data_IF_233489512249
#
_entry.id   IF_233489512249
#
_cell.length_a   1.000
_cell.length_b   1.000
_cell.length_c   1.000
_cell.angle_alpha   90.00
_cell.angle_beta   90.00
_cell.angle_gamma   90.00
#
_symmetry.space_group_name_H-M   'P 1'
#
loop_
_entity.id
_entity.type
_entity.pdbx_description
1 polymer ?
#
# COMPACT_ATOMS: atom_id res chain seq x y z
N UNK A 1 20.37 13.21 24.50
CA UNK A 1 20.64 13.04 22.93
C UNK A 1 19.61 11.79 22.40
N UNK A 2 18.80 12.45 21.98
CA UNK A 2 17.72 11.38 21.79
C UNK A 2 17.67 11.55 20.12
N UNK A 3 17.96 10.80 19.09
CA UNK A 3 17.74 10.58 17.78
C UNK A 3 16.61 10.74 17.30
N UNK A 4 15.98 11.14 16.70
CA UNK A 4 14.59 11.39 16.20
C UNK A 4 15.17 10.78 14.76
N UNK A 5 13.94 9.58 14.38
CA UNK A 5 13.68 8.71 12.98
C UNK A 5 13.06 9.72 11.94
N UNK A 6 13.15 9.88 11.50
CA UNK A 6 12.83 10.73 10.11
C UNK A 6 12.37 9.55 9.44
N UNK A 7 10.63 9.46 8.99
CA UNK A 7 10.46 8.47 8.32
C UNK A 7 10.76 8.41 7.42
N UNK A 8 11.42 8.19 6.69
CA UNK A 8 11.96 8.00 5.11
C UNK A 8 10.66 7.23 4.90
N UNK A 9 10.58 7.08 3.14
CA UNK A 9 9.36 6.70 2.32
C UNK A 9 8.31 5.07 2.75
N UNK A 10 7.20 4.52 3.59
CA UNK A 10 6.97 3.39 3.55
C UNK A 10 6.88 3.27 4.66
N UNK A 11 5.73 3.31 5.83
CA UNK A 11 5.98 3.23 6.98
C UNK A 11 5.83 1.27 7.17
N UNK A 12 6.60 1.49 8.57
CA UNK A 12 6.94 -0.02 8.71
C UNK A 12 5.56 -1.37 8.64
N UNK A 13 4.89 -0.81 9.16
CA UNK A 13 3.22 -1.01 9.12
C UNK A 13 2.69 -1.51 7.78
N UNK A 14 3.54 -0.60 6.73
CA UNK A 14 2.79 -1.28 5.03
C UNK A 14 4.01 -1.85 4.86
N UNK A 15 5.01 -2.03 4.93
CA UNK A 15 6.10 -3.61 5.17
C UNK A 15 5.83 -4.94 5.62
N UNK A 16 4.92 -4.56 6.80
CA UNK A 16 4.77 -5.79 8.02
C UNK A 16 3.42 -6.18 7.34
N UNK A 17 2.30 -5.61 6.81
CA UNK A 17 0.91 -5.97 6.23
C UNK A 17 1.41 -7.04 4.69
N UNK A 18 2.40 -6.52 4.55
CA UNK A 18 2.68 -7.45 2.62
C UNK A 18 3.44 -8.65 3.45
N UNK A 19 4.38 -8.71 4.09
CA UNK A 19 5.27 -9.25 4.33
C UNK A 19 4.30 -10.23 5.39
N UNK A 20 3.70 -10.13 6.58
CA UNK A 20 2.65 -11.16 7.32
C UNK A 20 1.28 -11.80 6.06
N UNK A 21 1.05 -11.03 5.79
CA UNK A 21 0.12 -11.65 4.13
C UNK A 21 0.56 -12.41 2.99
N UNK A 22 1.86 -12.13 2.68
CA UNK A 22 2.49 -13.11 1.80
C UNK A 22 2.66 -14.50 2.30
N UNK A 23 3.17 -14.34 3.73
CA UNK A 23 3.50 -15.42 4.39
C UNK A 23 2.10 -16.34 5.10
N UNK A 24 0.76 -15.51 5.14
CA UNK A 24 -0.04 -16.36 5.19
C UNK A 24 -0.62 -17.05 4.17
N UNK A 25 -0.20 -16.05 2.64
CA UNK A 25 -0.51 -17.18 1.88
C UNK A 25 0.54 -18.75 1.28
N UNK A 26 1.63 -18.41 1.88
CA UNK A 26 2.40 -19.61 1.74
C UNK A 26 2.16 -20.43 2.92
N UNK A 27 1.56 -20.33 3.84
CA UNK A 27 1.77 -20.78 4.81
C UNK A 27 -0.01 -21.77 4.66
N UNK A 28 -1.23 -21.26 4.49
CA UNK A 28 -2.40 -21.51 3.55
C UNK A 28 -1.90 -22.46 2.83
N UNK A 29 -1.62 -22.47 1.75
CA UNK A 29 -0.83 -23.23 0.65
C UNK A 29 -0.32 -24.71 1.40
N UNK A 30 0.55 -24.43 2.09
CA UNK A 30 0.75 -25.40 2.73
C UNK A 30 -0.17 -26.51 3.18
N UNK A 31 -0.81 -25.66 4.23
CA UNK A 31 -1.81 -26.25 4.87
C UNK A 31 -2.61 -27.10 3.96
N UNK A 32 -3.05 -26.74 2.75
CA UNK A 32 -4.08 -27.53 2.07
C UNK A 32 -3.14 -28.03 1.10
N UNK A 33 -2.17 -27.99 0.52
CA UNK A 33 -1.43 -29.78 0.24
C UNK A 33 -1.55 -30.84 0.75
N UNK A 34 -0.82 -29.99 2.75
CA UNK A 34 -1.19 -31.24 4.09
C UNK A 34 -2.37 -31.88 3.67
N UNK A 35 -3.66 -31.14 3.28
CA UNK A 35 -4.69 -31.70 3.55
C UNK A 35 -5.34 -32.23 2.61
N UNK A 36 -4.98 -31.93 1.18
CA UNK A 36 -5.01 -32.74 0.30
C UNK A 36 -3.92 -34.19 0.28
N UNK A 37 -3.00 -34.72 1.09
CA UNK A 37 -2.28 -35.26 1.64
C UNK A 37 -2.86 -36.77 2.39
N UNK A 38 -3.02 -35.69 3.51
CA UNK A 38 -4.54 -36.55 4.53
C UNK A 38 -5.37 -36.72 3.54
N UNK A 39 -6.03 -36.42 2.53
CA UNK A 39 -7.68 -36.68 2.40
C UNK A 39 -6.81 -38.17 1.61
N UNK A 40 -5.89 -38.29 1.01
CA UNK A 40 -5.28 -39.71 0.39
C UNK A 40 -4.26 -40.78 0.93
N UNK A 41 -4.20 -40.07 2.30
CA UNK A 41 -3.86 -41.45 3.41
C UNK A 41 -2.31 -41.65 3.08
N UNK A 42 -1.67 -40.46 2.32
CA UNK A 42 -0.28 -40.49 2.14
C UNK A 42 0.76 -40.91 2.88
N UNK A 43 1.46 -41.79 3.10
CA UNK A 43 2.75 -42.28 4.03
C UNK A 43 3.84 -42.64 3.03
N UNK A 44 5.09 -42.71 3.68
CA UNK A 44 6.27 -43.33 2.77
C UNK A 44 7.34 -43.60 3.91
N UNK A 45 8.39 -44.27 4.04
CA UNK A 45 9.15 -45.01 5.13
C UNK A 45 9.59 -44.02 6.03
N UNK A 46 10.05 -42.78 5.36
CA UNK A 46 10.99 -41.68 5.79
C UNK A 46 9.69 -40.66 5.80
N UNK A 47 8.10 -40.98 6.11
CA UNK A 47 6.96 -39.66 6.14
C UNK A 47 5.52 -40.48 6.06
N UNK A 48 6.08 -40.44 7.74
CA UNK A 48 4.82 -41.53 8.58
C UNK A 48 3.36 -40.71 8.29
N UNK A 49 2.34 -41.55 8.42
CA UNK A 49 0.89 -40.42 8.61
C UNK A 49 1.44 -39.41 9.76
N UNK A 50 1.60 -39.62 10.95
CA UNK A 50 1.34 -38.71 11.98
C UNK A 50 1.98 -37.40 11.72
N UNK A 51 2.99 -37.22 10.70
CA UNK A 51 4.32 -36.14 10.79
C UNK A 51 3.46 -35.09 9.23
N UNK A 52 1.92 -35.78 8.79
CA UNK A 52 1.29 -35.10 7.61
C UNK A 52 0.43 -34.25 8.81
N UNK A 53 0.14 -35.00 9.72
CA UNK A 53 -1.03 -34.82 10.89
C UNK A 53 -1.05 -33.35 11.64
N UNK A 54 0.32 -33.76 12.47
CA UNK A 54 1.29 -32.88 13.07
C UNK A 54 1.31 -31.20 12.50
N UNK A 55 2.02 -31.37 11.53
CA UNK A 55 2.59 -30.55 10.08
C UNK A 55 1.28 -29.42 10.13
N UNK A 56 0.37 -30.73 9.46
CA UNK A 56 -1.12 -29.64 8.98
C UNK A 56 -1.58 -29.11 10.30
N UNK A 57 -1.95 -29.47 11.56
CA UNK A 57 -2.76 -28.98 12.47
C UNK A 57 -1.38 -27.46 13.01
N UNK A 58 0.12 -27.70 13.01
CA UNK A 58 1.23 -26.55 13.06
C UNK A 58 0.91 -25.48 12.18
N UNK A 59 0.84 -26.01 11.00
CA UNK A 59 0.73 -25.00 9.56
C UNK A 59 -0.58 -23.89 10.03
N UNK A 60 -1.78 -24.64 10.13
CA UNK A 60 -2.83 -24.40 10.40
C UNK A 60 -3.00 -23.28 11.71
N UNK A 61 -2.78 -23.16 12.54
CA UNK A 61 -2.04 -22.17 13.37
C UNK A 61 -1.25 -21.26 13.01
N UNK A 62 0.17 -21.32 12.61
CA UNK A 62 0.83 -20.26 11.76
C UNK A 62 -0.30 -19.31 11.18
N UNK A 63 -0.62 -20.62 10.26
CA UNK A 63 -1.61 -19.59 9.16
C UNK A 63 -2.71 -18.58 9.60
N UNK A 64 -3.63 -19.07 10.94
CA UNK A 64 -4.34 -17.95 11.72
C UNK A 64 -3.46 -16.91 12.39
N UNK A 65 -2.67 -17.13 12.79
CA UNK A 65 -1.39 -16.35 13.48
C UNK A 65 -1.28 -15.28 12.45
N UNK A 66 -0.40 -15.84 11.53
CA UNK A 66 0.02 -14.50 10.14
C UNK A 66 -1.20 -14.26 9.69
N UNK A 67 -2.35 -14.44 9.82
CA UNK A 67 -3.73 -13.87 8.79
C UNK A 67 -4.13 -12.55 10.04
N UNK A 68 -4.04 -12.97 11.85
CA UNK A 68 -4.21 -12.22 12.14
C UNK A 68 -3.59 -11.16 12.03
N UNK A 69 -1.98 -11.30 12.28
CA UNK A 69 -1.28 -10.33 12.24
C UNK A 69 -1.40 -9.28 10.89
N UNK A 70 -1.66 -9.78 9.95
CA UNK A 70 -2.09 -9.35 8.22
C UNK A 70 -3.46 -8.46 8.56
N UNK A 71 -4.05 -9.34 9.31
CA UNK A 71 -5.62 -7.66 10.01
C UNK A 71 -5.23 -6.81 10.57
N UNK A 72 -4.66 -7.20 11.61
CA UNK A 72 -3.85 -6.10 12.75
C UNK A 72 -3.19 -5.16 11.94
N UNK A 73 -2.21 -5.01 11.43
CA UNK A 73 -1.41 -4.42 10.46
C UNK A 73 -1.88 -3.86 9.56
N UNK A 74 -2.41 -4.22 8.74
CA UNK A 74 -3.73 -3.76 8.27
C UNK A 74 -4.54 -2.52 8.70
N UNK A 75 -5.58 -3.08 9.64
CA UNK A 75 -6.64 -1.79 10.26
C UNK A 75 -5.86 -0.96 11.01
N UNK A 76 -4.57 -1.45 11.60
CA UNK A 76 -3.50 -0.25 12.20
C UNK A 76 -2.78 1.12 11.18
N UNK A 77 -2.99 0.12 9.95
CA UNK A 77 -2.34 1.04 8.92
C UNK A 77 -2.90 2.65 8.52
N UNK A 78 -2.39 4.04 8.76
CA UNK A 78 -2.92 4.87 8.45
C UNK A 78 -2.82 5.12 7.74
N UNK A 79 -2.31 4.32 6.44
CA UNK A 79 -2.77 4.92 5.09
C UNK A 79 -4.09 4.37 4.42
N UNK A 80 -4.55 3.29 4.63
CA UNK A 80 -6.07 3.21 4.44
C UNK A 80 -7.03 3.53 4.99
N UNK A 81 -7.15 3.54 6.36
CA UNK A 81 -8.10 3.98 7.40
C UNK A 81 -9.17 2.75 7.29
N UNK A 82 -8.77 1.77 7.47
CA UNK A 82 -9.97 0.60 7.43
C UNK A 82 -10.77 0.52 8.59
N UNK A 83 -12.26 0.47 8.56
CA UNK A 83 -13.09 0.63 9.61
C UNK A 83 -12.88 -0.96 10.20
N UNK A 84 -12.59 -1.15 12.00
CA UNK A 84 -12.70 -2.65 12.21
C UNK A 84 -13.72 -3.57 12.01
N UNK A 85 -14.93 -3.41 12.00
CA UNK A 85 -16.16 -3.80 11.37
C UNK A 85 -15.92 -4.35 10.17
N UNK A 86 -14.77 -3.64 9.23
CA UNK A 86 -14.52 -4.06 7.42
C UNK A 86 -13.60 -6.02 7.66
N UNK A 87 -13.67 -6.38 9.26
CA UNK A 87 -12.76 -7.40 9.01
C UNK A 87 -13.66 -7.93 9.41
N UNK A 88 -14.83 -8.21 9.35
CA UNK A 88 -15.72 -9.81 10.06
C UNK A 88 -17.42 -9.30 8.98
N UNK A 89 -17.33 -8.03 8.48
CA UNK A 89 -18.56 -7.64 7.81
C UNK A 89 -18.03 -7.12 6.40
N UNK A 90 -18.12 -8.24 5.15
CA UNK A 90 -17.41 -8.29 3.65
C UNK A 90 -18.23 -7.02 3.06
N UNK A 91 -17.61 -6.40 2.20
CA UNK A 91 -18.34 -4.82 1.56
C UNK A 91 -18.47 -3.84 2.04
N UNK A 92 -18.15 -3.49 3.56
CA UNK A 92 -18.62 -2.60 3.97
C UNK A 92 -17.47 -0.68 3.76
N UNK A 93 -16.46 -1.72 3.80
CA UNK A 93 -15.18 -0.59 3.48
C UNK A 93 -15.36 0.51 2.33
N UNK A 94 -15.06 1.67 2.62
CA UNK A 94 -14.72 2.90 1.70
C UNK A 94 -13.47 2.83 0.72
N UNK A 95 -12.78 2.36 1.34
CA UNK A 95 -11.25 1.87 0.27
C UNK A 95 -11.54 0.27 -0.50
N UNK A 96 -11.16 0.08 -1.43
CA UNK A 96 -10.99 -1.36 -2.39
C UNK A 96 -12.47 -2.07 -1.82
N UNK A 97 -13.46 -1.64 -1.77
CA UNK A 97 -14.00 -2.17 -1.72
C UNK A 97 -14.61 -3.79 -1.87
N UNK A 98 -14.35 -3.95 -3.22
CA UNK A 98 -14.36 -5.61 -3.59
C UNK A 98 -13.37 -5.86 -2.79
N UNK A 99 -12.63 -5.88 -3.10
CA UNK A 99 -10.88 -6.78 -2.36
C UNK A 99 -10.74 -6.64 -0.96
N UNK A 100 -11.08 -5.97 -0.44
CA UNK A 100 -11.23 -5.72 1.15
C UNK A 100 -11.99 -6.74 1.61
N UNK A 101 -13.58 -6.43 1.13
CA UNK A 101 -14.53 -8.04 0.91
C UNK A 101 -14.47 -9.01 0.65
N UNK A 102 -13.43 -9.32 -0.30
CA UNK A 102 -12.85 -11.29 -0.30
C UNK A 102 -11.65 -11.19 0.57
N UNK A 103 -11.02 -10.36 1.41
CA UNK A 103 -10.27 -10.99 2.93
C UNK A 103 -11.21 -10.97 3.91
N UNK A 104 -12.20 -10.03 3.93
CA UNK A 104 -12.83 -10.72 5.36
C UNK A 104 -13.66 -12.07 4.71
N UNK A 105 -14.25 -12.20 3.77
CA UNK A 105 -15.01 -13.66 3.53
C UNK A 105 -13.77 -14.58 3.56
N UNK A 106 -12.58 -14.25 3.49
CA UNK A 106 -11.46 -15.41 3.47
C UNK A 106 -11.16 -15.35 4.95
N UNK A 107 -10.85 -14.51 5.61
CA UNK A 107 -10.85 -14.29 7.61
C UNK A 107 -12.26 -15.05 7.96
N UNK A 108 -13.45 -14.68 7.26
CA UNK A 108 -14.23 -15.53 8.10
C UNK A 108 -14.29 -17.12 7.95
N UNK A 109 -14.19 -17.61 6.80
CA UNK A 109 -14.13 -19.31 6.15
C UNK A 109 -13.04 -19.29 7.11
N UNK A 110 -11.82 -18.73 7.48
CA UNK A 110 -10.78 -19.26 8.06
C UNK A 110 -11.44 -19.47 9.73
N UNK A 111 -12.10 -18.59 10.23
CA UNK A 111 -12.50 -18.79 11.76
C UNK A 111 -13.34 -19.56 11.66
N UNK A 112 -14.27 -20.04 10.77
CA UNK A 112 -15.48 -20.92 10.91
C UNK A 112 -14.44 -22.23 10.85
N UNK A 113 -13.58 -22.09 9.94
CA UNK A 113 -12.90 -23.62 10.07
C UNK A 113 -12.21 -23.96 11.28
N UNK A 114 -11.49 -22.96 11.47
CA UNK A 114 -10.88 -22.82 13.25
C UNK A 114 -11.68 -22.99 14.25
N UNK A 115 -13.18 -22.63 14.28
CA UNK A 115 -14.03 -22.38 15.69
C UNK A 115 -14.23 -23.93 15.52
N UNK A 116 -15.27 -24.12 14.39
CA UNK A 116 -15.77 -25.65 14.75
C UNK A 116 -14.31 -27.14 14.47
N UNK A 117 -13.00 -26.71 14.04
CA UNK A 117 -12.16 -27.56 14.35
C UNK A 117 -11.61 -27.64 15.86
N UNK A 118 -11.85 -26.30 16.58
CA UNK A 118 -11.55 -26.50 17.91
C UNK A 118 -12.94 -27.32 18.78
N UNK A 119 -14.08 -27.08 18.00
CA UNK A 119 -15.22 -27.99 18.64
C UNK A 119 -15.47 -29.22 18.06
N UNK A 120 -14.27 -29.88 17.22
CA UNK A 120 -14.81 -30.95 16.76
C UNK A 120 -14.98 -32.02 17.74
N UNK A 121 -14.66 -32.33 18.77
CA UNK A 121 -15.27 -33.25 19.82
C UNK A 121 -16.49 -33.03 20.42
N UNK A 122 -17.33 -32.28 20.11
CA UNK A 122 -18.91 -31.10 20.58
C UNK A 122 -19.55 -31.08 19.42
N UNK A 123 -19.40 -31.34 18.22
CA UNK A 123 -19.82 -31.39 16.98
C UNK A 123 -19.86 -32.73 15.97
N UNK A 124 -21.48 -32.74 15.39
CA UNK A 124 -20.88 -34.28 14.25
C UNK A 124 -20.11 -34.25 13.48
N UNK A 125 -19.11 -35.27 13.12
CA UNK A 125 -18.52 -35.35 12.11
C UNK A 125 -19.03 -34.86 10.91
N UNK A 126 -20.25 -34.85 10.49
CA UNK A 126 -20.68 -34.38 9.20
C UNK A 126 -20.40 -32.75 9.02
N UNK A 127 -20.88 -32.17 10.27
CA UNK A 127 -21.09 -30.99 10.30
C UNK A 127 -19.48 -30.31 10.09
N UNK A 128 -18.97 -30.75 11.11
CA UNK A 128 -17.54 -30.63 11.21
C UNK A 128 -16.59 -30.81 10.00
N UNK A 129 -16.83 -31.91 8.80
CA UNK A 129 -16.00 -32.13 7.47
C UNK A 129 -17.43 -31.26 6.55
N UNK A 130 -17.90 -31.15 6.65
CA UNK A 130 -18.27 -29.67 5.87
C UNK A 130 -18.15 -28.33 5.55
N UNK A 131 -18.37 -28.17 7.36
CA UNK A 131 -17.09 -26.91 7.52
C UNK A 131 -15.86 -26.35 6.83
N UNK A 132 -15.36 -27.58 7.57
CA UNK A 132 -14.07 -28.06 7.38
C UNK A 132 -13.42 -27.74 5.36
N UNK A 133 -14.27 -28.25 4.30
CA UNK A 133 -14.17 -28.10 2.86
C UNK A 133 -13.98 -26.21 2.63
N UNK A 134 -14.49 -25.70 3.64
CA UNK A 134 -14.48 -24.47 3.27
C UNK A 134 -13.02 -23.91 3.15
N UNK A 135 -12.11 -24.92 3.96
CA UNK A 135 -10.67 -24.46 3.58
C UNK A 135 -10.21 -24.58 1.69
N UNK A 136 -10.69 -25.14 0.77
CA UNK A 136 -10.53 -25.16 -0.14
C UNK A 136 -10.80 -23.93 -1.03
N UNK A 137 -12.35 -23.44 -0.20
CA UNK A 137 -12.55 -22.37 -1.12
C UNK A 137 -12.18 -20.94 -0.41
N UNK A 138 -11.40 -20.99 0.90
CA UNK A 138 -10.80 -19.78 1.45
C UNK A 138 -9.42 -19.16 0.46
N UNK A 139 -9.12 -20.75 0.54
CA UNK A 139 -7.42 -20.46 -0.84
C UNK A 139 -7.67 -19.60 -1.89
N UNK A 140 -8.67 -19.81 -3.04
CA UNK A 140 -8.57 -19.20 -4.21
C UNK A 140 -9.31 -17.77 -3.28
N UNK A 141 -10.09 -17.21 -2.33
CA UNK A 141 -10.51 -16.61 -2.48
C UNK A 141 -9.74 -15.30 -1.94
N UNK A 142 -8.65 -15.82 -0.96
CA UNK A 142 -7.34 -15.25 -0.71
C UNK A 142 -6.14 -14.75 -1.71
N UNK A 143 -6.04 -15.64 -2.57
CA UNK A 143 -5.26 -15.48 -4.01
C UNK A 143 -6.14 -14.29 -4.45
N UNK A 144 -7.16 -14.25 -5.19
CA UNK A 144 -8.12 -13.26 -5.45
C UNK A 144 -7.86 -11.55 -4.81
N UNK A 145 -8.02 -12.01 -3.20
CA UNK A 145 -8.09 -10.89 -2.77
C UNK A 145 -6.40 -10.08 -2.77
N UNK A 146 -5.54 -10.80 -2.28
CA UNK A 146 -4.41 -10.37 -2.74
C UNK A 146 -4.01 -10.25 -4.01
N UNK A 147 -4.08 -10.91 -5.33
CA UNK A 147 -4.06 -10.08 -6.49
C UNK A 147 -4.47 -8.86 -6.93
N UNK A 148 -6.06 -8.47 -6.46
CA UNK A 148 -6.97 -7.89 -6.33
C UNK A 148 -6.30 -6.53 -5.48
N UNK A 149 -6.07 -6.76 -4.55
CA UNK A 149 -5.70 -5.26 -3.51
C UNK A 149 -4.15 -4.98 -3.72
N UNK A 150 -3.49 -5.47 -4.93
CA UNK A 150 -1.98 -5.03 -5.12
C UNK A 150 -2.42 -4.01 -5.84
N UNK A 151 -0.69 -3.34 -6.18
CA UNK A 151 -0.59 -1.85 -6.51
C UNK A 151 0.05 -2.25 -8.26
N UNK A 152 0.04 -1.19 -8.52
CA UNK A 152 0.76 -1.14 -10.27
C UNK A 152 1.87 -1.64 -10.17
N UNK A 153 2.17 -2.75 -10.72
CA UNK A 153 3.41 -3.63 -10.67
C UNK A 153 3.74 -3.79 -9.42
N UNK A 154 2.73 -5.30 -9.44
CA UNK A 154 2.98 -6.27 -8.11
C UNK A 154 4.89 -6.69 -8.44
N UNK A 155 5.62 -6.66 -7.73
CA UNK A 155 6.77 -6.98 -7.79
C UNK A 155 6.95 -8.20 -8.39
N UNK A 156 7.67 -8.87 -9.24
CA UNK A 156 7.87 -9.73 -10.03
C UNK A 156 8.20 -11.13 -9.02
N UNK A 157 8.71 -10.99 -7.63
CA UNK A 157 9.23 -11.67 -6.75
C UNK A 157 7.63 -12.04 -5.69
N UNK A 158 7.06 -11.37 -5.83
CA UNK A 158 5.63 -11.16 -4.93
C UNK A 158 4.65 -12.44 -6.30
N UNK A 159 4.76 -12.12 -7.54
CA UNK A 159 3.81 -13.09 -8.62
C UNK A 159 4.46 -14.05 -8.64
N UNK A 160 6.19 -14.46 -8.19
CA UNK A 160 6.56 -15.48 -8.39
C UNK A 160 6.44 -16.96 -7.37
N UNK A 161 6.39 -15.99 -5.71
CA UNK A 161 5.69 -16.92 -5.35
C UNK A 161 4.02 -17.26 -5.25
N UNK A 162 3.48 -16.68 -5.48
CA UNK A 162 1.87 -16.84 -5.63
C UNK A 162 1.72 -17.67 -7.24
N UNK A 163 2.07 -17.44 -7.68
CA UNK A 163 2.24 -18.74 -9.26
C UNK A 163 2.57 -19.72 -8.46
N UNK A 164 4.16 -20.27 -7.42
CA UNK A 164 4.73 -21.05 -7.49
C UNK A 164 3.75 -21.85 -5.97
N UNK A 165 2.45 -20.81 -5.44
CA UNK A 165 1.81 -21.36 -4.29
C UNK A 165 0.69 -22.20 -5.53
N UNK A 166 0.21 -21.42 -6.40
CA UNK A 166 -1.14 -21.84 -7.29
C UNK A 166 -1.08 -23.00 -8.04
N UNK A 167 0.13 -23.40 -8.89
CA UNK A 167 1.02 -24.68 -9.44
C UNK A 167 1.14 -25.42 -8.62
N UNK A 168 1.53 -25.77 -6.83
CA UNK A 168 1.65 -26.32 -6.12
C UNK A 168 0.14 -26.95 -5.43
N UNK A 169 -0.82 -25.96 -5.34
CA UNK A 169 -2.20 -26.52 -5.03
C UNK A 169 -2.83 -27.25 -6.06
N UNK A 170 -2.80 -26.44 -7.66
CA UNK A 170 -3.35 -27.56 -9.00
C UNK A 170 -2.80 -28.94 -9.29
N UNK A 171 -1.05 -29.18 -8.82
CA UNK A 171 -0.54 -30.27 -9.18
C UNK A 171 -1.21 -31.20 -8.07
N UNK A 172 -1.34 -30.94 -6.63
CA UNK A 172 -1.41 -31.45 -5.70
C UNK A 172 -3.06 -31.95 -6.02
N UNK A 173 -3.86 -31.23 -6.56
CA UNK A 173 -5.17 -31.16 -7.33
C UNK A 173 -5.11 -32.19 -7.94
N UNK A 174 -4.48 -31.88 -8.71
CA UNK A 174 -4.41 -33.37 -10.25
C UNK A 174 -3.93 -34.61 -9.51
N UNK A 175 -3.24 -34.36 -8.77
CA UNK A 175 -2.74 -36.04 -8.32
C UNK A 175 -3.71 -36.46 -7.65
N UNK A 176 -4.39 -35.92 -6.78
CA UNK A 176 -6.01 -36.45 -5.69
C UNK A 176 -6.64 -36.55 -6.34
N UNK A 177 -7.21 -36.32 -7.96
CA UNK A 177 -8.15 -36.85 -8.80
C UNK A 177 -7.37 -37.83 -9.68
N UNK A 178 -6.21 -38.11 -9.51
CA UNK A 178 -5.95 -39.30 -10.08
C UNK A 178 -6.07 -40.28 -9.01
N UNK A 179 -5.66 -40.35 -7.75
CA UNK A 179 -5.74 -41.10 -6.72
C UNK A 179 -6.86 -41.63 -6.91
N UNK A 180 -7.40 -42.85 -7.38
CA UNK A 180 -8.53 -43.92 -7.43
C UNK A 180 -9.09 -43.88 -8.26
N UNK A 181 -8.15 -42.86 -9.22
CA UNK A 181 -9.20 -43.83 -10.97
C UNK A 181 -9.23 -45.17 -11.00
N UNK A 182 -10.61 -45.24 -11.83
CA UNK A 182 -11.52 -45.11 -12.46
C UNK A 182 -12.90 -44.01 -12.11
N UNK A 183 -13.25 -44.60 -10.86
CA UNK A 183 -14.04 -44.76 -9.66
C UNK A 183 -14.59 -42.78 -10.17
N UNK A 184 -15.52 -42.70 -9.97
CA UNK A 184 -16.71 -41.30 -10.52
C UNK A 184 -15.87 -40.31 -11.74
N UNK A 185 -15.69 -41.12 -12.68
CA UNK A 185 -14.32 -40.53 -13.61
C UNK A 185 -15.11 -38.91 -14.31
N UNK A 186 -16.48 -39.06 -14.83
CA UNK A 186 -17.31 -38.06 -15.40
C UNK A 186 -17.07 -36.99 -13.98
N UNK A 187 -17.43 -37.05 -12.64
CA UNK A 187 -17.20 -35.84 -11.72
C UNK A 187 -15.83 -35.68 -11.71
N UNK A 188 -14.58 -36.66 -12.27
CA UNK A 188 -13.36 -36.21 -11.60
C UNK A 188 -12.85 -35.40 -13.15
N UNK A 189 -12.94 -35.70 -14.47
CA UNK A 189 -13.05 -34.81 -15.11
C UNK A 189 -13.67 -33.47 -15.32
N UNK A 190 -14.95 -33.11 -15.20
CA UNK A 190 -15.35 -32.02 -14.90
C UNK A 190 -15.10 -31.18 -14.08
N UNK A 191 -14.38 -31.69 -12.56
CA UNK A 191 -13.62 -31.32 -11.66
C UNK A 191 -12.20 -30.77 -11.99
N UNK A 192 -11.54 -31.33 -12.93
CA UNK A 192 -10.60 -30.79 -13.40
C UNK A 192 -10.47 -29.77 -14.57
N UNK A 193 -11.17 -30.31 -15.55
CA UNK A 193 -12.24 -29.08 -16.75
C UNK A 193 -12.33 -27.60 -15.57
N UNK A 194 -12.96 -27.79 -14.73
CA UNK A 194 -13.54 -26.31 -14.03
C UNK A 194 -12.13 -25.72 -13.27
N UNK A 195 -11.12 -26.80 -12.70
CA UNK A 195 -9.92 -26.27 -11.86
C UNK A 195 -9.31 -25.69 -12.74
N UNK A 196 -8.85 -26.16 -14.15
CA UNK A 196 -8.27 -25.45 -15.35
C UNK A 196 -8.94 -24.25 -15.71
N UNK A 197 -9.93 -24.50 -15.82
CA UNK A 197 -11.07 -23.18 -16.46
C UNK A 197 -10.43 -21.63 -15.30
N UNK A 198 -10.75 -21.98 -13.68
CA UNK A 198 -11.07 -21.37 -12.72
C UNK A 198 -9.58 -20.56 -13.15
N UNK A 199 -7.94 -21.40 -13.03
CA UNK A 199 -6.74 -20.99 -13.20
C UNK A 199 -6.87 -20.09 -14.21
N UNK A 200 -6.89 -20.05 -15.11
CA UNK A 200 -6.60 -19.38 -16.44
C UNK A 200 -7.64 -18.32 -16.37
N UNK A 201 -8.95 -18.79 -15.72
CA UNK A 201 -9.86 -17.08 -15.98
C UNK A 201 -8.84 -16.47 -14.90
N UNK A 202 -8.59 -16.57 -13.79
CA UNK A 202 -7.80 -15.42 -12.75
C UNK A 202 -6.31 -15.32 -13.18
N UNK A 203 -5.57 -16.41 -14.10
CA UNK A 203 -4.80 -15.70 -14.89
C UNK A 203 -4.76 -14.83 -15.78
N UNK A 204 -5.78 -14.79 -16.67
CA UNK A 204 -6.36 -13.74 -17.76
C UNK A 204 -6.49 -12.45 -16.68
N UNK A 205 -7.58 -12.59 -16.12
CA UNK A 205 -8.04 -11.65 -15.20
C UNK A 205 -7.03 -10.81 -14.36
N UNK A 206 -6.11 -11.61 -13.74
CA UNK A 206 -5.04 -10.86 -13.24
C UNK A 206 -3.67 -9.77 -14.26
N UNK A 207 -3.47 -10.77 -15.54
CA UNK A 207 -2.97 -9.95 -16.35
C UNK A 207 -4.10 -8.48 -17.39
N UNK A 208 -5.15 -8.62 -17.18
CA UNK A 208 -5.80 -7.48 -17.51
C UNK A 208 -6.38 -6.46 -16.78
N UNK A 209 -6.36 -7.07 -15.44
CA UNK A 209 -6.78 -6.37 -13.92
C UNK A 209 -5.36 -5.72 -13.23
N UNK A 210 -5.29 -6.19 -12.23
CA UNK A 210 -4.44 -5.94 -11.25
C UNK A 210 -2.72 -5.85 -11.89
N UNK A 211 -2.51 -6.51 -13.33
CA UNK A 211 -1.24 -6.22 -13.51
C UNK A 211 -0.96 -4.70 -14.33
N UNK A 212 -2.11 -4.17 -14.75
CA UNK A 212 -2.18 -3.65 -15.64
C UNK A 212 -2.02 -1.92 -14.82
N UNK A 213 -1.12 -0.85 -15.84
CA UNK A 213 -0.83 0.17 -14.54
C UNK A 213 -2.87 1.05 -14.58
N UNK A 214 -2.77 1.57 -13.70
CA UNK A 214 -4.09 2.31 -13.63
C UNK A 214 -4.79 1.38 -12.62
N UNK A 215 -4.78 0.41 -12.02
CA UNK A 215 -5.64 -0.49 -11.55
C UNK A 215 -5.66 -0.24 -9.93
N UNK A 216 -5.18 0.60 -9.49
CA UNK A 216 -5.25 1.63 -8.20
C UNK A 216 -6.09 1.87 -8.14
N UNK A 217 -6.56 2.79 -9.01
CA UNK A 217 -8.38 3.36 -9.34
C UNK A 217 -9.35 2.23 -9.86
N UNK A 218 -8.89 1.49 -10.41
CA UNK A 218 -10.06 0.53 -10.61
C UNK A 218 -10.26 -0.35 -9.43
N UNK A 219 -9.45 -0.37 -9.07
CA UNK A 219 -9.79 -1.40 -7.63
C UNK A 219 -10.66 -0.72 -6.65
N UNK A 220 -10.71 0.56 -6.67
CA UNK A 220 -11.23 1.30 -5.47
C UNK A 220 -10.40 1.93 -5.09
N UNK A 221 -9.08 2.53 -4.79
CA UNK A 221 -8.31 3.53 -4.18
C UNK A 221 -8.94 4.83 -4.45
N UNK A 222 -9.14 5.29 -3.17
CA UNK A 222 -9.73 6.87 -2.68
C UNK A 222 -8.88 7.87 -4.11
N UNK A 223 -9.55 8.75 -4.76
CA UNK A 223 -8.69 9.74 -5.88
C UNK A 223 -7.53 10.17 -4.74
N UNK A 224 -7.75 11.21 -3.25
CA UNK A 224 -6.95 11.77 -2.29
C UNK A 224 -5.90 10.85 -2.45
N UNK A 225 -5.80 9.69 -1.98
CA UNK A 225 -4.89 9.03 -1.65
C UNK A 225 -3.81 8.51 -2.99
N UNK A 226 -4.49 8.52 -4.39
CA UNK A 226 -3.51 8.25 -5.31
C UNK A 226 -3.09 9.91 -5.52
N UNK A 227 -3.46 10.64 -5.23
CA UNK A 227 -2.76 12.19 -5.28
C UNK A 227 -1.79 12.95 -4.31
N UNK A 228 -1.81 11.97 -2.98
CA UNK A 228 -1.03 11.76 -1.99
C UNK A 228 0.17 11.02 -2.89
N UNK A 229 0.15 9.64 -3.57
CA UNK A 229 1.17 8.77 -3.47
C UNK A 229 1.92 9.54 -4.93
N UNK A 230 1.31 10.38 -5.68
CA UNK A 230 1.69 11.12 -7.11
C UNK A 230 2.92 12.52 -6.53
N UNK A 231 2.12 13.02 -5.45
CA UNK A 231 2.70 14.10 -4.86
C UNK A 231 4.70 13.30 -4.10
N UNK A 232 3.98 12.12 -3.54
CA UNK A 232 5.27 11.76 -3.12
C UNK A 232 6.72 11.03 -3.53
N UNK A 233 5.98 10.48 -5.40
CA UNK A 233 6.60 9.87 -5.70
C UNK A 233 7.24 11.39 -6.80
N UNK A 234 6.56 11.93 -7.33
CA UNK A 234 7.75 13.34 -7.58
C UNK A 234 8.38 14.08 -6.60
N UNK A 235 8.42 13.61 -5.70
CA UNK A 235 9.53 13.88 -4.11
C UNK A 235 10.69 13.29 -4.65
N UNK A 236 10.21 11.75 -4.54
CA UNK A 236 11.38 11.44 -4.29
C UNK A 236 12.38 10.54 -5.61
N UNK A 237 12.59 11.62 -6.93
CA UNK A 237 13.53 11.41 -7.96
C UNK A 237 14.46 12.01 -7.56
N UNK A 238 15.87 11.24 -7.46
CA UNK A 238 16.63 11.85 -7.84
C UNK A 238 16.35 12.08 -9.51
N UNK A 239 16.96 13.83 -9.99
CA UNK A 239 17.02 14.14 -11.35
C UNK A 239 17.76 13.12 -11.91
N UNK A 240 17.28 12.22 -12.17
CA UNK A 240 17.91 11.34 -13.53
C UNK A 240 18.65 12.39 -14.67
N UNK A 241 19.29 12.37 -15.10
CA UNK A 241 20.24 13.40 -15.82
C UNK A 241 19.70 12.26 -17.24
N UNK A 242 18.91 13.28 -18.16
CA UNK A 242 18.80 12.73 -19.65
C UNK A 242 17.65 12.03 -20.70
N UNK A 243 16.98 13.22 -20.97
CA UNK A 243 15.17 12.89 -21.89
C UNK A 243 14.43 14.28 -22.07
N UNK A 244 14.19 14.57 -23.20
CA UNK A 244 14.22 15.84 -23.00
C UNK A 244 12.49 16.15 -23.11
N UNK A 245 11.99 16.70 -22.16
CA UNK A 245 10.72 17.34 -22.03
C UNK A 245 10.64 18.66 -21.46
N UNK A 246 10.79 19.53 -22.23
CA UNK A 246 9.71 20.69 -22.37
C UNK A 246 10.25 21.87 -20.69
N UNK A 247 11.33 21.78 -19.50
CA UNK A 247 10.80 22.22 -18.59
C UNK A 247 12.73 22.66 -18.15
N UNK A 248 12.42 24.33 -18.41
CA UNK A 248 13.70 25.21 -18.14
C UNK A 248 13.92 25.26 -16.72
N UNK A 249 15.58 24.41 -16.25
CA UNK A 249 16.07 24.02 -15.41
C UNK A 249 16.57 25.76 -14.57
N UNK A 250 16.51 25.95 -13.83
CA UNK A 250 16.68 27.54 -13.39
C UNK A 250 18.38 27.14 -12.98
N UNK A 251 19.43 27.51 -13.85
CA UNK A 251 20.78 27.89 -13.69
C UNK A 251 20.76 29.14 -12.34
N UNK A 252 21.46 28.84 -11.32
CA UNK A 252 22.14 29.93 -10.13
C UNK A 252 22.10 31.05 -11.29
N UNK A 253 22.42 32.24 -11.31
CA UNK A 253 22.25 33.38 -11.68
C UNK A 253 21.93 34.65 -12.88
N UNK A 254 20.57 33.67 -13.40
CA UNK A 254 19.57 34.84 -14.17
C UNK A 254 18.60 35.49 -12.55
N UNK A 255 18.97 37.13 -13.23
CA UNK A 255 17.85 38.15 -11.85
C UNK A 255 16.92 37.73 -12.11
N UNK A 256 15.99 37.44 -13.15
CA UNK A 256 15.20 37.33 -13.94
C UNK A 256 14.03 36.12 -13.22
N UNK A 257 12.57 35.98 -13.09
CA UNK A 257 11.57 35.47 -12.55
C UNK A 257 11.40 34.68 -13.87
N UNK A 258 11.49 32.81 -13.47
CA UNK A 258 11.84 31.98 -14.23
C UNK A 258 10.20 31.61 -15.11
N UNK A 259 10.16 31.69 -16.16
CA UNK A 259 9.20 30.94 -17.01
C UNK A 259 8.43 29.34 -16.43
N UNK A 260 6.84 29.81 -16.48
CA UNK A 260 6.18 28.20 -15.99
C UNK A 260 5.92 27.74 -16.68
N UNK A 261 6.27 26.19 -17.04
CA UNK A 261 6.72 25.19 -16.18
C UNK A 261 8.21 25.79 -15.72
N UNK A 262 8.16 25.76 -14.14
CA UNK A 262 10.09 25.49 -13.81
C UNK A 262 10.23 24.43 -12.77
N UNK A 263 11.70 24.13 -12.40
CA UNK A 263 12.02 23.37 -11.49
C UNK A 263 13.54 25.03 -11.13
N UNK A 264 13.85 24.95 -9.73
CA UNK A 264 14.53 25.23 -9.10
C UNK A 264 14.93 24.99 -7.88
N UNK A 265 16.78 24.73 -7.93
CA UNK A 265 16.76 24.06 -6.20
C UNK A 265 16.90 25.38 -5.11
N UNK A 266 16.41 25.17 -4.70
CA UNK A 266 16.56 26.62 -3.25
C UNK A 266 17.45 25.75 -2.02
N UNK A 267 17.85 27.27 -1.56
CA UNK A 267 18.36 27.15 -0.10
C UNK A 267 18.02 28.01 0.47
N UNK A 268 18.08 27.95 2.32
CA UNK A 268 17.25 28.75 3.14
C UNK A 268 17.21 28.59 4.50
N UNK A 269 16.74 28.99 5.20
CA UNK A 269 16.64 28.86 6.41
C UNK A 269 15.14 28.83 6.81
N UNK A 270 14.97 27.83 8.22
CA UNK A 270 13.98 27.13 8.86
C UNK A 270 14.06 28.21 10.18
N UNK A 271 13.19 29.08 10.64
CA UNK A 271 13.16 29.43 11.97
C UNK A 271 11.79 29.17 12.91
N UNK A 272 11.88 28.83 13.73
CA UNK A 272 10.47 28.73 14.59
C UNK A 272 10.53 29.80 15.82
N UNK A 273 8.76 30.20 15.80
CA UNK A 273 8.72 31.25 16.89
C UNK A 273 7.38 30.73 17.92
N UNK A 274 6.71 31.55 19.11
CA UNK A 274 5.52 31.45 19.46
C UNK A 274 4.60 31.94 18.77
N UNK A 275 3.86 31.09 18.21
CA UNK A 275 2.15 31.79 17.58
C UNK A 275 1.41 32.84 18.08
N UNK A 276 0.64 33.49 17.89
CA UNK A 276 -0.19 34.36 17.95
C UNK A 276 -1.32 34.27 19.14
N UNK A 277 -1.62 33.18 19.09
CA UNK A 277 -2.72 32.15 20.29
C UNK A 277 -1.48 31.18 21.45
N UNK A 278 -1.88 31.19 22.43
CA UNK A 278 -1.46 30.27 23.82
C UNK A 278 -1.80 29.49 23.56
N UNK A 279 -0.06 28.35 22.93
CA UNK A 279 0.05 27.11 22.99
C UNK A 279 0.30 26.72 21.17
N UNK A 280 0.13 28.08 20.24
CA UNK A 280 0.42 28.42 19.28
C UNK A 280 1.91 27.81 18.34
N UNK A 281 2.42 27.57 17.42
CA UNK A 281 3.96 28.23 16.96
C UNK A 281 3.70 28.63 15.46
N UNK A 282 4.80 29.39 15.32
CA UNK A 282 4.76 29.68 13.94
C UNK A 282 6.19 28.84 13.29
N UNK A 283 6.16 28.53 11.94
CA UNK A 283 7.23 28.44 11.69
C UNK A 283 7.25 29.12 10.43
N UNK A 284 8.54 29.43 10.11
CA UNK A 284 8.90 30.56 8.54
C UNK A 284 10.17 29.56 8.22
N UNK A 285 9.35 29.51 7.02
CA UNK A 285 10.86 28.96 5.23
C UNK A 285 11.29 29.75 5.20
N UNK A 286 12.14 30.44 4.66
CA UNK A 286 12.68 31.41 3.38
C UNK A 286 13.66 30.87 2.96
N UNK A 287 13.57 30.59 1.83
CA UNK A 287 14.33 29.81 0.90
C UNK A 287 14.38 30.75 -0.47
N UNK A 288 15.60 30.36 -0.97
CA UNK A 288 15.88 31.25 -2.14
C UNK A 288 16.80 30.47 -3.34
N UNK A 289 16.58 30.80 -4.76
CA UNK A 289 17.66 30.17 -5.77
C UNK A 289 17.89 31.74 -6.41
N UNK A 290 19.57 31.84 -5.52
CA UNK A 290 20.00 33.36 -6.49
C UNK A 290 18.81 34.60 -6.29
N UNK A 291 18.69 35.27 -7.21
CA UNK A 291 17.97 36.47 -7.21
C UNK A 291 16.82 36.54 -7.70
N UNK A 292 16.84 35.18 -9.05
CA UNK A 292 15.92 34.55 -9.67
C UNK A 292 14.53 34.66 -8.96
N UNK A 293 14.46 33.38 -8.08
CA UNK A 293 13.18 32.72 -6.64
C UNK A 293 13.49 33.04 -5.54
N UNK A 294 12.65 33.61 -5.11
CA UNK A 294 12.54 33.34 -3.32
C UNK A 294 10.80 33.41 -2.95
N UNK A 295 10.98 32.54 -1.98
CA UNK A 295 9.68 31.32 -1.41
C UNK A 295 10.22 31.90 -0.08
N UNK A 296 9.05 32.26 0.29
CA UNK A 296 8.61 32.30 1.79
C UNK A 296 7.59 31.76 2.08
N UNK A 297 7.49 30.67 3.59
CA UNK A 297 6.13 30.07 4.21
C UNK A 297 6.10 30.00 4.91
N UNK A 298 5.19 30.31 5.90
CA UNK A 298 4.81 31.01 6.79
C UNK A 298 3.36 29.93 7.42
N UNK A 299 3.63 29.02 8.50
CA UNK A 299 3.07 27.92 8.82
C UNK A 299 2.79 28.33 10.72
N UNK A 300 1.29 28.54 10.70
CA UNK A 300 0.77 29.11 12.42
C UNK A 300 0.02 27.59 12.77
N UNK A 301 0.38 26.96 14.05
CA UNK A 301 -1.23 26.66 14.65
C UNK A 301 -0.54 26.15 16.10
N UNK A 302 -1.41 24.55 16.61
CA UNK A 302 -0.51 24.19 17.74
C UNK A 302 0.43 23.41 17.22
N UNK A 303 1.39 23.11 18.42
CA UNK A 303 2.56 22.48 18.51
C UNK A 303 2.33 21.11 18.79
N UNK A 304 2.98 20.37 18.10
CA UNK A 304 2.80 18.82 17.71
C UNK A 304 4.38 18.45 18.17
N UNK A 305 4.56 17.07 18.27
CA UNK A 305 6.19 16.82 18.77
C UNK A 305 6.57 16.48 17.66
N UNK A 306 8.03 17.70 17.59
CA UNK A 306 8.60 17.95 16.61
C UNK A 306 7.91 19.11 15.13
N UNK A 307 7.02 19.53 15.64
CA UNK A 307 6.04 20.64 14.79
C UNK A 307 5.31 21.07 14.76
N UNK A 308 4.33 21.71 14.00
CA UNK A 308 3.18 22.49 14.25
C UNK A 308 2.08 21.49 12.99
N UNK A 309 0.67 21.35 13.85
CA UNK A 309 -0.50 21.41 12.85
C UNK A 309 -1.21 22.54 12.01
N UNK A 310 -0.81 22.43 11.15
CA UNK A 310 -1.53 23.29 10.57
C UNK A 310 -2.93 24.06 10.52
N UNK A 311 -3.22 25.77 11.43
CA UNK A 311 -4.37 25.93 11.38
C UNK A 311 -4.27 27.37 10.53
N UNK A 312 -3.50 28.01 10.62
CA UNK A 312 -3.20 28.89 9.26
C UNK A 312 -1.60 28.55 8.29
N UNK A 313 -1.95 29.30 6.67
CA UNK A 313 -0.34 29.41 6.35
C UNK A 313 -0.68 30.61 5.26
N UNK A 314 0.11 30.95 4.83
CA UNK A 314 0.52 31.79 3.81
C UNK A 314 2.14 31.74 3.08
N UNK A 315 2.32 31.30 1.59
CA UNK A 315 3.15 31.26 0.70
C UNK A 315 3.42 32.45 -0.51
N UNK A 316 4.68 33.03 -0.18
CA UNK A 316 4.87 34.00 -1.24
C UNK A 316 6.00 33.16 -2.03
N UNK A 317 5.57 33.85 -3.01
CA UNK A 317 7.12 33.45 -4.58
C UNK A 317 7.00 34.49 -5.51
N UNK A 318 8.53 35.02 -5.99
CA UNK A 318 8.42 36.17 -6.75
C UNK A 318 10.19 36.18 -6.84
N UNK A 319 10.76 37.38 -7.61
CA UNK A 319 12.54 37.77 -8.03
C UNK A 319 12.52 37.93 -6.37
N UNK A 320 13.90 38.70 -6.30
CA UNK A 320 14.12 39.25 -5.52
C UNK A 320 13.47 40.86 -5.32
N UNK A 321 13.44 41.41 -6.30
CA UNK A 321 13.07 42.27 -6.43
C UNK A 321 11.44 42.62 -6.35
N UNK A 322 10.51 41.72 -6.39
CA UNK A 322 9.22 41.29 -6.13
C UNK A 322 8.41 40.00 -5.41
N UNK A 323 9.33 40.11 -4.00
CA UNK A 323 9.25 38.86 -3.32
C UNK A 323 7.76 37.90 -3.37
N UNK A 324 6.75 39.14 -3.23
CA UNK A 324 5.44 38.55 -3.26
C UNK A 324 4.64 38.47 -4.68
N UNK A 325 5.22 38.68 -5.74
CA UNK A 325 4.70 38.41 -6.82
C UNK A 325 3.50 37.38 -6.78
N UNK A 326 3.61 36.30 -6.34
CA UNK A 326 2.91 35.38 -6.01
C UNK A 326 2.15 35.34 -4.67
N UNK A 327 1.07 35.44 -4.66
CA UNK A 327 0.71 34.94 -3.22
C UNK A 327 -0.47 34.13 -2.94
N UNK A 328 -0.79 33.07 -1.50
CA UNK A 328 -1.24 32.08 -1.70
C UNK A 328 -0.96 31.30 -0.23
N UNK A 329 -1.76 30.19 0.03
CA UNK A 329 -1.53 29.46 0.79
C UNK A 329 -1.09 27.93 0.44
N UNK A 330 -0.33 27.00 1.94
CA UNK A 330 -0.42 26.00 1.53
C UNK A 330 -1.51 24.92 2.31
N UNK A 331 -1.74 24.21 0.79
CA UNK A 331 -3.15 22.99 0.76
C UNK A 331 -2.61 22.22 1.29
N UNK A 332 -1.16 21.47 1.38
CA UNK A 332 -0.85 20.25 1.86
C UNK A 332 0.37 20.32 2.47
N UNK A 333 0.98 19.55 3.75
CA UNK A 333 1.91 19.44 4.13
C UNK A 333 1.70 18.34 4.75
N UNK A 334 2.90 17.60 4.47
CA UNK A 334 3.19 16.18 4.95
C UNK A 334 5.06 15.86 4.83
N UNK A 335 5.52 15.50 5.96
CA UNK A 335 6.43 15.81 6.34
C UNK A 335 7.57 16.49 5.62
N UNK A 336 8.68 15.94 4.48
CA UNK A 336 9.39 17.30 4.08
C UNK A 336 8.82 17.33 2.56
N UNK A 337 7.15 17.46 2.16
CA UNK A 337 6.52 17.44 1.23
C UNK A 337 5.95 18.68 1.63
N UNK A 338 5.69 19.51 0.54
CA UNK A 338 4.80 21.03 1.17
C UNK A 338 4.28 21.57 -0.37
N UNK A 339 3.22 21.26 -0.11
CA UNK A 339 2.23 22.02 -1.65
C UNK A 339 1.66 23.23 -1.31
N UNK A 340 1.85 24.33 -2.19
CA UNK A 340 1.29 25.75 -2.03
C UNK A 340 0.26 26.17 -3.74
N UNK A 341 -0.44 26.47 -3.15
CA UNK A 341 -1.30 27.46 -4.17
C UNK A 341 -1.55 28.70 -4.51
N UNK A 342 -0.29 29.04 -4.79
CA UNK A 342 -0.25 30.64 -5.18
C UNK A 342 -0.92 31.32 -6.60
N UNK A 343 -1.23 32.81 -6.62
CA UNK A 343 -1.91 33.24 -7.50
C UNK A 343 -1.34 34.88 -7.38
N UNK A 344 -1.17 35.30 -8.38
CA UNK A 344 -0.31 36.61 -9.32
C UNK A 344 -0.41 36.69 -10.42
N UNK A 345 -0.18 37.90 -10.80
CA UNK A 345 0.03 38.49 -12.55
C UNK A 345 -1.04 37.93 -13.17
N UNK A 346 -2.35 37.50 -12.89
CA UNK A 346 -3.03 36.79 -13.80
C UNK A 346 -3.09 35.53 -13.56
N UNK A 347 -2.76 34.81 -13.08
CA UNK A 347 -1.76 33.34 -13.09
C UNK A 347 -2.16 32.68 -11.71
N UNK A 348 -2.64 31.67 -11.44
CA UNK A 348 -2.46 30.52 -10.93
C UNK A 348 -1.84 29.51 -11.02
N UNK A 349 -1.10 29.16 -9.82
CA UNK A 349 0.30 28.33 -9.97
C UNK A 349 0.41 27.30 -8.75
N UNK A 350 0.10 25.86 -9.15
CA UNK A 350 0.48 24.97 -8.19
C UNK A 350 2.28 24.86 -7.87
N UNK A 351 2.47 24.98 -6.79
CA UNK A 351 3.84 24.97 -5.92
C UNK A 351 3.99 23.01 -5.31
N UNK A 352 5.12 22.43 -5.98
CA UNK A 352 5.59 21.01 -4.76
C UNK A 352 6.92 21.32 -4.84
N UNK A 353 7.03 21.50 -3.47
CA UNK A 353 8.61 21.59 -2.84
C UNK A 353 8.60 20.88 -2.03
N UNK A 354 9.89 19.63 -2.62
CA UNK A 354 10.37 19.10 -1.43
C UNK A 354 11.93 19.59 -0.83
N UNK A 355 11.45 19.36 0.75
CA UNK A 355 13.24 19.54 1.47
C UNK A 355 13.69 18.39 1.85
N UNK A 356 15.20 18.60 1.06
CA UNK A 356 15.55 17.96 1.24
C UNK A 356 16.90 17.73 2.45
N UNK A 357 16.98 18.73 2.83
CA UNK A 357 18.48 18.37 3.66
C UNK A 357 17.81 19.57 5.18
N UNK A 358 17.42 19.44 6.40
CA UNK A 358 17.27 20.67 7.50
C UNK A 358 17.93 20.15 8.61
N UNK A 359 18.85 21.14 8.71
CA UNK A 359 19.68 21.24 10.34
C UNK A 359 18.66 22.32 11.15
N UNK A 360 18.69 22.35 12.09
CA UNK A 360 18.30 23.36 13.26
C UNK A 360 17.83 24.73 12.44
N UNK A 361 18.32 25.49 11.40
CA UNK A 361 18.17 26.39 11.14
C UNK A 361 18.56 26.73 9.15
N UNK A 362 18.80 25.41 9.00
CA UNK A 362 19.10 25.53 7.89
C UNK A 362 18.55 24.76 6.62
N UNK A 363 17.67 24.98 5.30
CA UNK A 363 17.01 24.29 4.77
C UNK A 363 17.29 24.10 3.17
N UNK A 364 17.43 23.19 2.27
CA UNK A 364 17.69 23.03 0.97
C UNK A 364 16.14 21.83 0.80
N UNK A 365 16.25 22.65 -0.84
CA UNK A 365 15.04 21.49 -1.28
C UNK A 365 15.13 21.87 -2.88
N UNK A 366 14.19 21.13 -3.38
CA UNK A 366 13.66 21.26 -4.75
C UNK A 366 12.45 21.68 -4.73
N UNK A 367 12.09 22.98 -5.65
CA UNK A 367 10.60 23.65 -6.28
C UNK A 367 10.06 23.40 -7.35
N UNK A 368 9.08 22.70 -8.02
CA UNK A 368 8.51 22.96 -8.91
C UNK A 368 7.48 23.47 -9.02
N UNK A 369 7.15 23.82 -9.92
CA UNK A 369 6.08 25.46 -10.43
C UNK A 369 5.39 25.30 -11.54
N UNK A 370 4.02 24.99 -11.48
CA UNK A 370 3.33 24.35 -12.74
C UNK A 370 1.59 25.21 -12.59
N UNK A 371 1.00 25.43 -13.77
CA UNK A 371 0.14 26.46 -14.19
C UNK A 371 -1.25 25.28 -13.56
N UNK A 372 -2.23 25.90 -12.39
CA UNK A 372 -3.30 25.29 -11.83
C UNK A 372 -4.13 24.90 -12.97
N UNK A 373 -4.49 23.65 -12.79
CA UNK A 373 -5.52 23.19 -14.04
C UNK A 373 -6.68 23.53 -13.11
N UNK A 374 -7.98 23.87 -13.55
CA UNK A 374 -9.33 24.89 -13.54
C UNK A 374 -9.70 24.01 -13.11
#
# INVERSE_FOLDING_TARGET
MTTAAVATATSPLWFATRATGLMALVLLTGTVLLGILTSVRFASPAWPRFVTIGLHRNLSLLTITFTGLHVLTTITDPFASISPFSVVLPFTSGYRRIWLGLGAVAFDLLLAVLVTSLLRTRISPRLWRLVHWAGYACWPVAVVHGLGTGTDGAARWVLAITAACALAVLAAGAWRLTAGWPAHAGLRVTAAAVGVAVALATAGWAWAGPLRPGWARRAGTPPSLLARSAGNAAGSGTPAAGGPGGGSTVRSGSGVFPAVPFQARLTGTVSFASGPAAGDRTVSLAMKNGTAVRLKVTIIGPAVQGGVHMSASSVALGPASAPDRFTGRVVLLDGSVLQAAVSGDGQRLTLAIELTSQTSTTVTGVMTAQQAEQ
#
